data_IF_333740459222
#
_entry.id   IF_333740459222
#
_cell.length_a   1.000
_cell.length_b   1.000
_cell.length_c   1.000
_cell.angle_alpha   90.00
_cell.angle_beta   90.00
_cell.angle_gamma   90.00
#
_symmetry.space_group_name_H-M   'P 1'
#
loop_
_entity.id
_entity.type
_entity.pdbx_description
1 polymer ?
#
# COMPACT_ATOMS: atom_id res chain seq x y z
N UNK A 1 0.54 -9.78 -13.56
CA UNK A 1 1.50 -8.41 -13.07
C UNK A 1 0.67 -8.12 -11.68
N UNK A 2 2.14 -8.27 -11.04
CA UNK A 2 2.02 -7.31 -9.75
C UNK A 2 2.01 -6.06 -9.42
N UNK A 3 1.22 -5.65 -8.31
CA UNK A 3 0.93 -4.42 -8.29
C UNK A 3 1.56 -3.75 -6.58
N UNK A 4 2.57 -2.97 -6.75
CA UNK A 4 2.84 -2.64 -6.04
C UNK A 4 2.70 -1.04 -4.91
N UNK A 5 1.95 -0.91 -3.97
CA UNK A 5 1.74 0.32 -3.38
C UNK A 5 2.58 1.07 -2.54
N UNK A 6 2.62 2.13 -2.94
CA UNK A 6 3.93 3.45 -2.32
C UNK A 6 3.54 4.52 -1.79
N UNK A 7 4.03 4.69 -0.21
CA UNK A 7 3.45 5.93 0.09
C UNK A 7 4.07 6.97 -0.02
N UNK A 8 5.12 7.32 -0.54
CA UNK A 8 6.03 8.32 -1.71
C UNK A 8 5.98 9.44 -0.35
N UNK A 9 5.65 10.97 -0.71
CA UNK A 9 5.57 12.03 0.30
C UNK A 9 4.65 12.24 0.44
N UNK A 10 3.31 11.53 0.71
CA UNK A 10 2.27 11.88 1.46
C UNK A 10 2.01 11.45 2.96
N UNK A 11 3.32 10.24 2.85
CA UNK A 11 3.60 8.84 4.37
C UNK A 11 3.42 10.36 5.13
N UNK A 12 4.28 11.57 5.22
CA UNK A 12 4.25 12.52 6.49
C UNK A 12 3.21 13.24 6.73
N UNK A 13 2.51 14.02 5.39
CA UNK A 13 1.19 14.58 5.47
C UNK A 13 -0.03 13.86 6.43
N UNK A 14 0.52 12.48 6.37
CA UNK A 14 -1.28 11.62 7.12
C UNK A 14 -0.32 11.21 8.46
N UNK A 15 0.35 11.67 8.97
CA UNK A 15 1.08 11.47 10.20
C UNK A 15 0.06 12.04 11.55
N UNK A 16 -0.45 11.16 12.60
CA UNK A 16 0.36 10.12 12.76
C UNK A 16 -0.15 8.52 12.36
N UNK A 17 -0.97 8.67 11.48
CA UNK A 17 -2.03 7.65 11.31
C UNK A 17 -0.59 6.32 10.09
N UNK A 18 0.45 6.75 9.44
CA UNK A 18 1.46 6.11 9.23
C UNK A 18 2.75 5.65 9.70
N UNK A 19 2.44 6.40 11.03
CA UNK A 19 3.20 5.31 12.16
C UNK A 19 3.09 4.12 11.97
N UNK A 20 1.53 3.25 11.80
CA UNK A 20 1.72 2.09 12.35
C UNK A 20 0.75 1.27 10.96
N UNK A 21 0.56 2.02 9.99
CA UNK A 21 0.67 1.43 8.83
C UNK A 21 1.05 2.38 7.45
N UNK A 22 0.72 1.59 5.95
CA UNK A 22 0.92 2.00 5.14
C UNK A 22 -0.41 2.92 4.85
N UNK A 23 -0.42 4.16 3.93
CA UNK A 23 -1.48 4.55 2.93
C UNK A 23 -2.60 3.74 2.35
N UNK A 24 -2.24 2.46 1.82
CA UNK A 24 -3.19 2.20 0.96
C UNK A 24 -4.12 1.15 2.71
N UNK A 25 -3.56 1.51 3.59
CA UNK A 25 -4.38 0.40 4.65
C UNK A 25 -5.42 1.88 5.29
N UNK A 26 -5.26 2.67 5.11
CA UNK A 26 -6.20 3.88 5.25
C UNK A 26 -7.54 3.89 4.85
N UNK A 27 -8.40 3.85 5.71
CA UNK A 27 -10.19 3.36 5.04
C UNK A 27 -10.52 4.73 4.45
N UNK A 28 -11.36 4.69 3.41
CA UNK A 28 -12.11 6.11 2.65
C UNK A 28 -13.38 6.04 2.77
N UNK A 29 -14.07 5.57 3.54
CA UNK A 29 -15.55 5.32 3.76
C UNK A 29 -15.43 3.41 4.62
N UNK A 30 -16.23 2.98 3.93
CA UNK A 30 -16.17 1.60 4.19
C UNK A 30 -15.16 0.35 3.86
N UNK A 31 -14.66 1.20 2.37
CA UNK A 31 -12.94 0.30 2.01
C UNK A 31 -11.91 1.45 2.33
N UNK A 32 -10.83 0.66 2.56
CA UNK A 32 -9.66 0.91 2.53
C UNK A 32 -8.66 1.00 0.84
N UNK A 33 -7.81 1.73 0.67
CA UNK A 33 -7.23 2.43 -0.57
C UNK A 33 -6.60 0.88 -1.41
N UNK A 34 -6.24 0.21 -0.63
CA UNK A 34 -5.77 -1.02 -0.91
C UNK A 34 -6.78 -1.82 -1.59
N UNK A 35 -8.20 -2.24 -0.81
CA UNK A 35 -9.50 -2.92 -1.27
C UNK A 35 -10.23 -2.37 -2.70
N UNK A 36 -9.60 -0.93 -3.06
CA UNK A 36 -9.95 0.04 -4.06
C UNK A 36 -9.44 -0.23 -4.49
N UNK A 37 -7.84 -0.51 -5.02
CA UNK A 37 -6.95 -1.24 -5.93
C UNK A 37 -7.36 -2.33 -6.21
N UNK A 38 -7.31 -3.51 -5.01
CA UNK A 38 -7.87 -4.63 -5.61
C UNK A 38 -9.38 -4.91 -6.00
N UNK A 39 -10.03 -4.43 -5.76
CA UNK A 39 -11.53 -4.70 -6.68
C UNK A 39 -11.21 -3.75 -8.20
N UNK A 40 -10.50 -2.94 -8.18
CA UNK A 40 -10.36 -1.99 -9.59
C UNK A 40 -9.21 -3.48 -10.51
N UNK A 41 -8.31 -3.63 -9.63
CA UNK A 41 -7.13 -4.52 -10.82
C UNK A 41 -7.46 -6.14 -10.83
N UNK A 42 -8.62 -6.61 -9.78
CA UNK A 42 -9.14 -8.17 -9.59
C UNK A 42 -7.96 -9.15 -9.42
N UNK A 43 -6.79 -8.15 -8.25
CA UNK A 43 -5.56 -9.02 -8.14
C UNK A 43 -5.16 -8.70 -6.45
N UNK A 44 -4.48 -9.01 -5.91
CA UNK A 44 -3.80 -8.67 -4.92
C UNK A 44 -2.64 -7.78 -4.82
N UNK A 45 -2.76 -6.94 -3.89
CA UNK A 45 -1.51 -5.08 -4.09
C UNK A 45 -0.35 -6.03 -2.99
N UNK A 46 0.67 -5.39 -3.19
CA UNK A 46 1.90 -5.77 -1.94
C UNK A 46 2.20 -4.26 -1.59
N UNK A 47 3.08 -4.04 -0.69
CA UNK A 47 3.03 -2.71 0.09
C UNK A 47 4.58 -2.46 0.01
N UNK A 48 5.04 -1.62 -0.77
CA UNK A 48 6.92 -1.18 -0.45
C UNK A 48 6.29 0.14 0.40
N UNK A 49 7.00 -0.24 2.06
CA UNK A 49 6.83 0.42 2.93
C UNK A 49 8.49 0.55 3.81
N UNK A 50 8.10 1.21 4.70
CA UNK A 50 9.56 1.48 5.68
C UNK A 50 9.47 0.15 6.15
N UNK A 51 11.05 -0.31 7.30
CA UNK A 51 11.40 -1.51 7.05
C UNK A 51 10.86 -2.17 8.16
N UNK A 52 10.37 -1.20 9.45
CA UNK A 52 9.96 -1.37 10.72
C UNK A 52 8.25 -1.77 10.12
N UNK A 53 7.82 -1.55 9.00
CA UNK A 53 6.38 -2.43 8.69
C UNK A 53 6.44 -2.83 7.59
N UNK A 54 7.28 -3.24 7.15
CA UNK A 54 7.79 -4.74 6.16
C UNK A 54 7.22 -5.90 6.87
N UNK A 55 7.49 -5.79 8.41
CA UNK A 55 7.56 -7.42 8.82
C UNK A 55 6.04 -7.48 8.74
N UNK A 56 5.24 -6.61 9.12
CA UNK A 56 3.15 -6.57 9.35
C UNK A 56 2.56 -6.38 7.72
N UNK A 57 3.88 -5.96 6.66
CA UNK A 57 2.76 -5.69 5.12
C UNK A 57 4.07 -5.98 4.14
N UNK A 58 4.45 -7.07 4.14
CA UNK A 58 5.57 -7.88 3.41
C UNK A 58 5.54 -7.77 1.73
N UNK A 59 6.37 -7.11 1.18
CA UNK A 59 6.77 -7.20 0.00
C UNK A 59 6.83 -7.93 -1.21
N UNK A 60 6.02 -8.18 -1.50
CA UNK A 60 6.24 -9.29 -2.65
C UNK A 60 6.26 -8.66 -4.44
N UNK A 61 7.33 -9.40 -4.63
CA UNK A 61 8.03 -8.93 -6.06
C UNK A 61 8.10 -10.56 -6.78
N UNK A 62 7.33 -9.99 -8.18
CA UNK A 62 6.82 -11.03 -9.11
C UNK A 62 8.13 -10.38 -10.50
N UNK A 63 7.99 -11.11 -11.67
CA UNK A 63 9.06 -10.83 -12.84
C UNK A 63 8.10 -9.69 -13.70
N UNK A 64 7.13 -9.21 -13.78
CA UNK A 64 6.47 -7.62 -13.65
C UNK A 64 5.92 -7.17 -12.70
N UNK A 65 6.06 -6.23 -12.08
CA UNK A 65 5.95 -4.94 -10.79
C UNK A 65 5.53 -3.66 -11.47
N UNK A 66 4.35 -3.36 -11.39
CA UNK A 66 3.83 -2.01 -11.41
C UNK A 66 3.90 -0.73 -10.13
N UNK A 67 4.28 0.29 -9.48
CA UNK A 67 4.65 0.44 -8.94
C UNK A 67 3.39 1.84 -8.66
N UNK A 68 2.53 1.90 -7.64
CA UNK A 68 1.38 2.95 -7.68
C UNK A 68 1.75 3.77 -6.27
N UNK A 69 2.23 5.10 -6.80
CA UNK A 69 1.79 6.19 -5.57
C UNK A 69 0.54 6.23 -4.94
N UNK A 70 0.40 5.91 -3.72
CA UNK A 70 -1.23 6.17 -3.14
C UNK A 70 -1.23 6.90 -1.81
#
# INVERSE_FOLDING_TARGET
MNFILYDGRWREHLLPFTYTRPIGEIRVGITTIREKWELLLKTRVSFLTQEYLQQKYPLVVNDNNIVIES
#
